data_IF_536992336006
#
_entry.id   IF_536992336006
#
_cell.length_a   1.000
_cell.length_b   1.000
_cell.length_c   1.000
_cell.angle_alpha   90.00
_cell.angle_beta   90.00
_cell.angle_gamma   90.00
#
_symmetry.space_group_name_H-M   'P 1'
#
loop_
_entity.id
_entity.type
_entity.pdbx_description
1 polymer ?
#
# COMPACT_ATOMS: atom_id res chain seq x y z
N UNK A 1 -2.33 6.80 31.64
CA UNK A 1 -2.15 6.73 30.07
C UNK A 1 -2.89 5.81 29.24
N UNK A 2 -4.32 5.42 29.33
CA UNK A 2 -5.36 4.88 28.39
C UNK A 2 -5.80 6.74 27.73
N UNK A 3 -6.25 7.74 28.65
CA UNK A 3 -6.40 9.32 28.05
C UNK A 3 -5.41 9.62 27.05
N UNK A 4 -4.07 9.59 27.37
CA UNK A 4 -2.93 10.18 26.48
C UNK A 4 -3.31 9.22 24.70
N UNK A 5 -3.67 7.93 24.71
CA UNK A 5 -3.83 6.96 23.63
C UNK A 5 -5.03 7.89 22.69
N UNK A 6 -5.88 7.87 23.90
CA UNK A 6 -6.83 8.30 23.12
C UNK A 6 -6.83 9.76 21.53
N UNK A 7 -6.26 10.55 22.84
CA UNK A 7 -5.64 12.31 22.33
C UNK A 7 -4.80 12.01 21.40
N UNK A 8 -3.32 10.96 21.39
CA UNK A 8 -2.89 11.10 20.49
C UNK A 8 -3.69 10.04 18.81
N UNK A 9 -4.17 9.26 19.60
CA UNK A 9 -5.50 9.01 18.31
C UNK A 9 -6.09 9.71 17.51
N UNK A 10 -6.95 10.45 18.52
CA UNK A 10 -7.95 11.60 17.62
C UNK A 10 -6.63 12.84 16.90
N UNK A 11 -5.62 13.07 17.88
CA UNK A 11 -4.40 14.17 16.73
C UNK A 11 -3.93 13.35 15.68
N UNK A 12 -3.63 12.04 15.33
CA UNK A 12 -3.77 11.47 14.35
C UNK A 12 -4.62 11.57 13.12
N UNK A 13 -6.03 11.40 13.56
CA UNK A 13 -7.04 11.33 12.72
C UNK A 13 -7.34 12.91 12.25
N UNK A 14 -6.97 14.02 12.72
CA UNK A 14 -7.24 15.13 12.77
C UNK A 14 -6.28 15.47 11.63
N UNK A 15 -4.68 15.24 11.50
CA UNK A 15 -3.90 15.08 10.90
C UNK A 15 -3.85 14.39 9.22
N UNK A 16 -4.70 13.16 9.23
CA UNK A 16 -4.51 12.47 8.17
C UNK A 16 -5.61 13.31 6.84
N UNK A 17 -4.36 13.21 5.51
CA UNK A 17 -4.96 13.45 4.89
C UNK A 17 -6.15 13.04 4.34
N UNK A 18 -7.40 13.65 3.42
CA UNK A 18 -8.21 12.78 2.99
C UNK A 18 -7.93 12.50 1.62
N UNK A 19 -7.77 11.70 1.66
CA UNK A 19 -7.56 10.46 0.36
C UNK A 19 -8.85 9.88 -0.09
N UNK A 20 -9.36 10.59 -1.13
CA UNK A 20 -10.53 9.90 -1.60
C UNK A 20 -10.23 9.06 -2.47
N UNK A 21 -10.38 7.42 -2.84
CA UNK A 21 -10.10 6.36 -3.30
C UNK A 21 -10.88 6.79 -5.21
N UNK A 22 -10.65 7.84 -5.62
CA UNK A 22 -10.86 8.16 -7.28
C UNK A 22 -9.38 7.47 -8.13
N UNK A 23 -9.92 6.52 -9.06
CA UNK A 23 -8.86 6.07 -9.59
C UNK A 23 -8.41 6.93 -10.88
N UNK A 24 -7.45 7.57 -10.71
CA UNK A 24 -7.09 8.51 -11.56
C UNK A 24 -6.28 7.83 -12.56
N UNK A 25 -6.88 8.15 -13.97
CA UNK A 25 -6.01 7.66 -15.12
C UNK A 25 -6.29 6.18 -15.46
N UNK A 26 -7.40 5.98 -15.05
CA UNK A 26 -8.32 4.96 -16.73
C UNK A 26 -8.84 5.59 -17.48
N UNK A 27 -7.98 5.42 -18.58
CA UNK A 27 -8.14 5.54 -19.90
C UNK A 27 -8.18 4.50 -20.47
N UNK A 28 -9.77 4.63 -21.41
CA UNK A 28 -10.45 3.52 -22.14
C UNK A 28 -10.51 3.95 -23.19
N UNK A 29 -9.75 3.90 -24.25
CA UNK A 29 -9.81 4.05 -25.35
C UNK A 29 -10.31 2.60 -26.45
N UNK A 30 -11.40 3.38 -26.77
CA UNK A 30 -12.51 2.69 -27.64
C UNK A 30 -11.08 2.05 -28.95
N UNK A 31 -11.29 0.67 -29.45
CA UNK A 31 -10.81 -0.05 -30.36
C UNK A 31 -12.33 -0.36 -31.01
N UNK A 32 -11.19 -0.25 -32.84
CA UNK A 32 -12.37 -0.36 -33.79
C UNK A 32 -13.16 -1.62 -34.20
N UNK A 33 -12.96 -2.58 -33.58
CA UNK A 33 -13.86 -4.09 -32.98
C UNK A 33 -14.36 -4.07 -31.66
N UNK A 34 -14.49 -2.92 -31.06
CA UNK A 34 -15.48 -3.35 -29.58
C UNK A 34 -15.23 -3.42 -28.31
N UNK A 35 -13.28 -3.49 -28.59
CA UNK A 35 -12.79 -3.87 -27.63
C UNK A 35 -12.30 -2.41 -26.46
N UNK A 36 -12.10 -1.85 -25.79
CA UNK A 36 -11.64 -1.18 -24.71
C UNK A 36 -10.12 -1.48 -24.13
N UNK A 37 -9.19 -0.84 -24.65
CA UNK A 37 -7.84 -0.81 -24.47
C UNK A 37 -7.80 0.40 -23.03
N UNK A 38 -7.64 -0.27 -21.55
CA UNK A 38 -7.46 0.18 -20.39
C UNK A 38 -6.01 0.88 -19.88
N UNK A 39 -5.74 1.91 -20.15
CA UNK A 39 -4.28 2.52 -19.63
C UNK A 39 -4.80 2.47 -18.07
N UNK A 40 -3.84 2.23 -17.86
CA UNK A 40 -3.28 3.02 -15.86
C UNK A 40 -2.36 3.84 -15.96
N UNK A 41 -2.50 5.43 -15.51
CA UNK A 41 -1.59 6.05 -15.49
C UNK A 41 -0.29 5.10 -14.35
N UNK A 42 0.62 5.81 -15.16
CA UNK A 42 2.35 5.14 -14.25
C UNK A 42 2.14 5.56 -13.08
N UNK A 43 1.68 6.67 -12.56
CA UNK A 43 1.79 7.07 -11.20
C UNK A 43 0.89 5.88 -10.51
N UNK A 44 -0.25 5.48 -10.71
CA UNK A 44 -0.92 4.38 -10.04
C UNK A 44 -0.44 2.99 -10.40
N UNK A 45 0.14 3.06 -11.05
CA UNK A 45 1.21 1.50 -11.36
C UNK A 45 2.14 1.44 -10.01
N UNK A 46 3.07 2.35 -10.02
CA UNK A 46 4.43 2.95 -9.23
C UNK A 46 3.44 2.61 -7.63
N UNK A 47 2.52 3.26 -7.58
CA UNK A 47 1.38 3.57 -6.24
C UNK A 47 1.15 1.72 -5.77
N UNK A 48 0.22 1.25 -6.48
CA UNK A 48 -0.03 -0.19 -6.26
C UNK A 48 1.55 -0.87 -5.71
N UNK A 49 2.39 -0.76 -6.93
CA UNK A 49 3.90 -2.04 -7.08
C UNK A 49 4.03 -1.22 -5.36
N UNK A 50 4.51 0.04 -4.94
CA UNK A 50 4.93 0.02 -3.61
C UNK A 50 4.00 -0.03 -2.37
N UNK A 51 2.90 -0.24 -2.71
CA UNK A 51 1.82 -0.97 -1.59
C UNK A 51 2.01 -2.35 -1.74
N UNK A 52 2.81 -2.80 -2.77
CA UNK A 52 2.88 -4.20 -2.27
C UNK A 52 4.34 -4.94 -1.89
N UNK A 53 5.01 -3.55 -1.45
CA UNK A 53 6.27 -3.74 -0.81
C UNK A 53 6.42 -3.42 0.34
N UNK A 54 5.26 -2.81 1.01
CA UNK A 54 5.59 -1.91 2.51
C UNK A 54 5.78 -3.44 2.95
N UNK A 55 4.70 -4.09 3.34
CA UNK A 55 5.09 -5.28 4.28
C UNK A 55 6.13 -5.96 4.04
N UNK A 56 6.92 -6.41 3.03
CA UNK A 56 8.09 -7.03 2.43
C UNK A 56 9.41 -6.23 3.47
N UNK A 57 9.14 -4.55 2.66
CA UNK A 57 10.03 -3.74 3.90
C UNK A 57 9.56 -4.06 5.35
N UNK A 58 8.38 -3.37 5.92
CA UNK A 58 8.23 -3.54 7.27
C UNK A 58 9.13 -5.37 7.92
N UNK A 59 9.08 -5.83 7.50
CA UNK A 59 9.35 -7.39 7.61
C UNK A 59 10.63 -7.47 7.69
N UNK A 60 11.43 -6.83 6.83
CA UNK A 60 12.76 -6.96 6.33
C UNK A 60 13.73 -5.87 7.53
N UNK A 61 13.05 -4.95 7.82
CA UNK A 61 13.51 -3.96 8.77
C UNK A 61 13.53 -4.42 10.19
N UNK A 62 12.07 -5.53 10.60
CA UNK A 62 12.40 -6.31 11.61
C UNK A 62 13.26 -7.40 12.25
N UNK A 63 13.10 -7.55 13.45
CA UNK A 63 13.90 -9.18 14.32
C UNK A 63 13.29 -10.19 12.91
N UNK A 64 11.86 -9.87 12.41
CA UNK A 64 11.24 -11.07 11.59
C UNK A 64 12.04 -11.55 10.85
N UNK A 65 12.75 -11.02 9.81
CA UNK A 65 13.35 -11.92 8.94
C UNK A 65 14.27 -12.84 9.48
N UNK A 66 14.79 -12.72 11.03
CA UNK A 66 15.50 -13.16 11.79
C UNK A 66 15.35 -14.64 12.27
N UNK A 67 13.95 -14.46 12.57
CA UNK A 67 13.05 -15.30 13.02
C UNK A 67 12.61 -16.16 12.31
N UNK A 68 12.22 -16.37 11.20
CA UNK A 68 12.17 -16.99 9.74
C UNK A 68 13.29 -17.69 9.50
N UNK A 69 14.65 -17.28 9.37
CA UNK A 69 15.99 -17.73 8.95
C UNK A 69 16.23 -18.86 10.13
N UNK A 70 16.17 -18.67 11.79
CA UNK A 70 15.93 -19.78 12.90
C UNK A 70 15.12 -21.07 11.77
N UNK A 71 13.69 -20.37 11.98
CA UNK A 71 12.84 -21.50 12.09
C UNK A 71 12.93 -22.51 10.57
N UNK A 72 13.52 -21.74 10.17
CA UNK A 72 13.97 -22.43 8.24
C UNK A 72 15.13 -23.46 8.68
N UNK A 73 16.33 -23.36 9.61
CA UNK A 73 17.30 -23.91 9.65
C UNK A 73 16.82 -25.53 10.04
N UNK A 74 17.22 -26.43 9.08
CA UNK A 74 16.63 -27.94 9.48
C UNK A 74 17.83 -28.17 10.42
N UNK A 75 17.53 -28.56 11.93
CA UNK A 75 19.06 -29.23 12.52
C UNK A 75 19.11 -30.72 11.65
#
# INVERSE_FOLDING_TARGET
MRRLLFLTLTGLGLFAPSVYAQLPGLVSTPLANGGQSWSLSVQTLVFITSLTFIPAILLMMTSFTRIIIAVSYPH
#
